data_IF_609154438165
#
_entry.id   IF_609154438165
#
_cell.length_a   1.000
_cell.length_b   1.000
_cell.length_c   1.000
_cell.angle_alpha   90.00
_cell.angle_beta   90.00
_cell.angle_gamma   90.00
#
_symmetry.space_group_name_H-M   'P 1'
#
loop_
_entity.id
_entity.type
_entity.pdbx_description
1 polymer ?
#
# COMPACT_ATOMS: atom_id res chain seq x y z
N UNK A 1 61.66 -23.27 -10.39
CA UNK A 1 61.34 -22.07 -10.08
C UNK A 1 59.84 -22.13 -10.46
N UNK A 2 58.44 -22.14 -10.27
CA UNK A 2 58.17 -21.70 -8.72
C UNK A 2 56.66 -21.09 -9.03
N UNK A 3 55.57 -22.14 -8.27
CA UNK A 3 54.29 -21.79 -8.37
C UNK A 3 53.50 -21.01 -8.36
N UNK A 4 53.49 -20.05 -9.33
CA UNK A 4 52.72 -18.61 -9.05
C UNK A 4 50.96 -18.97 -8.54
N UNK A 5 50.97 -18.60 -7.06
CA UNK A 5 49.70 -19.18 -6.70
C UNK A 5 48.39 -18.33 -6.93
N UNK A 6 47.24 -19.18 -6.74
CA UNK A 6 46.16 -19.10 -6.87
C UNK A 6 46.02 -18.05 -5.24
N UNK A 7 46.00 -16.63 -6.32
CA UNK A 7 44.95 -15.75 -4.92
C UNK A 7 43.62 -16.09 -4.91
N UNK A 8 43.33 -17.24 -4.00
CA UNK A 8 41.72 -17.12 -2.78
C UNK A 8 41.92 -16.58 -2.58
N UNK A 9 41.27 -15.15 -3.09
CA UNK A 9 41.08 -13.31 -2.15
C UNK A 9 39.70 -14.40 -1.25
N UNK A 10 40.12 -14.35 -0.20
CA UNK A 10 39.11 -14.31 1.02
C UNK A 10 38.06 -13.36 0.58
N UNK A 11 36.67 -13.93 1.12
CA UNK A 11 35.73 -13.23 1.43
C UNK A 11 35.06 -13.52 1.85
N UNK A 12 35.39 -14.39 2.95
CA UNK A 12 34.61 -15.43 4.27
C UNK A 12 34.36 -14.08 5.00
N UNK A 13 34.11 -12.83 4.67
CA UNK A 13 33.98 -11.98 6.44
C UNK A 13 33.39 -11.10 5.66
N UNK A 14 32.49 -11.34 4.76
CA UNK A 14 31.74 -10.23 4.10
C UNK A 14 30.21 -10.67 5.09
N UNK A 15 30.40 -10.35 6.55
CA UNK A 15 28.91 -10.76 7.19
C UNK A 15 27.79 -9.55 6.64
N UNK A 16 26.86 -9.93 6.49
CA UNK A 16 25.71 -10.12 5.43
C UNK A 16 25.19 -8.24 6.47
N UNK A 17 25.16 -7.53 5.60
CA UNK A 17 24.89 -6.40 6.21
C UNK A 17 23.56 -6.12 6.68
N UNK A 18 22.17 -7.17 6.82
CA UNK A 18 21.29 -7.16 6.71
C UNK A 18 21.31 -7.71 8.27
N UNK A 19 22.63 -8.90 8.43
CA UNK A 19 22.55 -9.05 10.38
C UNK A 19 23.70 -8.07 10.84
N UNK A 20 24.10 -7.01 10.40
CA UNK A 20 24.78 -5.86 11.09
C UNK A 20 23.51 -4.48 11.21
N UNK A 21 22.77 -4.77 10.38
CA UNK A 21 21.52 -4.28 11.01
C UNK A 21 20.43 -4.90 11.50
N UNK A 22 20.45 -6.38 11.88
CA UNK A 22 19.59 -7.24 12.77
C UNK A 22 19.92 -6.17 14.82
N UNK A 23 21.52 -6.20 14.39
CA UNK A 23 22.09 -6.24 16.10
C UNK A 23 21.89 -4.61 16.49
N UNK A 24 21.56 -3.20 15.16
CA UNK A 24 21.43 -2.46 15.68
C UNK A 24 19.74 -2.38 16.07
N UNK A 25 19.02 -3.07 15.05
CA UNK A 25 17.56 -3.01 16.03
C UNK A 25 17.31 -3.70 16.98
N UNK A 26 18.38 -4.77 17.59
CA UNK A 26 18.15 -4.84 19.23
C UNK A 26 17.56 -3.89 19.76
N UNK A 27 18.69 -2.65 20.13
CA UNK A 27 18.99 -2.08 20.58
C UNK A 27 17.44 -0.92 20.58
N UNK A 28 17.02 -0.75 19.45
CA UNK A 28 16.32 -0.21 18.50
C UNK A 28 14.57 0.12 20.10
N UNK A 29 14.32 1.03 20.78
CA UNK A 29 13.74 1.38 21.67
C UNK A 29 11.79 1.52 20.60
N UNK A 30 11.76 1.95 19.55
CA UNK A 30 10.73 2.09 19.02
C UNK A 30 10.49 0.98 17.83
N UNK A 31 10.22 -0.66 18.18
CA UNK A 31 10.61 -1.36 17.38
C UNK A 31 8.95 -1.61 16.91
N UNK A 32 7.59 -1.11 16.96
CA UNK A 32 6.42 -0.73 16.18
C UNK A 32 6.65 -0.47 15.33
N UNK A 33 6.94 1.23 15.97
CA UNK A 33 7.60 2.02 14.69
C UNK A 33 8.03 1.44 13.56
N UNK A 34 9.04 0.76 13.54
CA UNK A 34 9.83 0.32 12.39
C UNK A 34 9.49 -0.92 11.70
N UNK A 35 8.12 -1.56 12.41
CA UNK A 35 7.63 -2.31 11.70
C UNK A 35 6.58 -1.99 11.17
N UNK A 36 5.79 -0.73 11.74
CA UNK A 36 5.09 -0.02 10.79
C UNK A 36 5.72 0.48 9.31
N UNK A 37 6.82 1.39 9.29
CA UNK A 37 7.25 1.70 8.37
C UNK A 37 8.22 0.38 7.52
N UNK A 38 8.53 -0.64 7.90
CA UNK A 38 8.99 -1.78 7.26
C UNK A 38 7.62 -2.59 6.49
N UNK A 39 6.99 -3.14 7.38
CA UNK A 39 5.38 -3.40 6.58
C UNK A 39 5.13 -2.35 5.72
N UNK A 40 5.04 -0.88 5.19
CA UNK A 40 4.65 -0.24 4.22
C UNK A 40 5.99 -0.49 3.18
N UNK A 41 7.56 -0.94 3.43
CA UNK A 41 8.34 -0.78 2.52
C UNK A 41 8.49 -2.48 1.92
N UNK A 42 8.09 -3.00 2.65
CA UNK A 42 7.95 -4.69 2.42
C UNK A 42 6.97 -4.57 1.46
N UNK A 43 5.34 -4.27 1.46
CA UNK A 43 4.01 -4.05 0.95
C UNK A 43 4.67 -3.68 -0.84
N UNK A 44 5.41 -2.49 -0.93
CA UNK A 44 5.39 -2.10 -2.07
C UNK A 44 6.31 -2.89 -2.89
N UNK A 45 7.89 -3.58 -1.88
CA UNK A 45 8.45 -4.39 -2.48
C UNK A 45 8.07 -5.29 -3.69
N UNK A 46 6.72 -6.26 -2.61
CA UNK A 46 5.91 -7.42 -3.02
C UNK A 46 5.28 -7.38 -4.22
N UNK A 47 4.73 -6.32 -3.88
CA UNK A 47 3.52 -5.43 -5.34
C UNK A 47 3.96 -4.74 -6.20
N UNK A 48 4.91 -4.28 -6.00
CA UNK A 48 5.90 -3.68 -7.62
C UNK A 48 6.83 -4.89 -8.12
N UNK A 49 6.99 -5.80 -7.63
CA UNK A 49 7.97 -7.04 -8.10
C UNK A 49 9.38 -6.37 -8.23
N UNK A 50 9.92 -5.19 -6.93
CA UNK A 50 10.98 -5.13 -6.90
C UNK A 50 11.66 -5.58 -6.11
N UNK A 51 11.74 -6.75 -5.08
CA UNK A 51 12.42 -7.30 -4.39
C UNK A 51 13.35 -7.89 -4.93
N UNK A 52 15.26 -7.97 -4.65
CA UNK A 52 15.89 -8.96 -5.46
C UNK A 52 15.71 -10.22 -5.10
N UNK A 53 15.02 -10.67 -4.11
CA UNK A 53 15.04 -12.43 -3.63
C UNK A 53 13.72 -12.09 -2.67
N UNK A 54 12.58 -12.78 -2.75
CA UNK A 54 11.77 -12.82 -2.06
C UNK A 54 11.69 -13.87 -1.00
N UNK A 55 13.07 -15.19 -1.21
CA UNK A 55 13.38 -15.57 -0.27
C UNK A 55 14.54 -15.22 0.99
N UNK A 56 15.05 -14.04 0.49
CA UNK A 56 15.71 -13.56 1.28
C UNK A 56 14.77 -12.29 2.61
N UNK A 57 14.30 -11.82 1.44
CA UNK A 57 13.03 -11.07 2.77
C UNK A 57 12.40 -11.87 3.82
N UNK A 58 11.96 -13.34 3.23
CA UNK A 58 11.18 -14.67 4.26
C UNK A 58 12.32 -14.45 5.11
N UNK A 59 13.91 -14.80 4.90
CA UNK A 59 14.78 -15.10 6.17
C UNK A 59 14.55 -13.68 6.83
N UNK A 60 14.74 -12.50 6.31
CA UNK A 60 15.21 -11.13 7.19
C UNK A 60 13.37 -11.34 8.13
N UNK A 61 12.21 -11.59 8.03
CA UNK A 61 11.25 -11.44 8.76
C UNK A 61 11.23 -12.67 9.61
N UNK A 62 11.69 -14.24 8.94
CA UNK A 62 11.83 -15.09 10.29
C UNK A 62 13.23 -14.66 11.57
N UNK A 63 14.15 -14.01 10.91
CA UNK A 63 14.95 -13.19 12.07
C UNK A 63 14.82 -12.07 12.45
N UNK A 64 13.49 -11.49 12.64
CA UNK A 64 12.74 -10.36 13.07
C UNK A 64 11.91 -11.00 14.22
N UNK A 65 11.11 -12.24 13.66
CA UNK A 65 10.36 -12.95 14.36
C UNK A 65 11.19 -13.88 15.64
N UNK A 66 12.23 -14.12 15.27
CA UNK A 66 13.38 -14.68 16.26
C UNK A 66 13.60 -13.65 17.63
N UNK A 67 13.89 -12.35 17.23
CA UNK A 67 14.14 -11.29 17.77
C UNK A 67 12.59 -10.64 18.94
N UNK A 68 11.47 -10.39 18.59
CA UNK A 68 10.30 -9.83 18.42
C UNK A 68 9.10 -10.42 19.29
N UNK A 69 9.34 -12.62 18.67
CA UNK A 69 8.42 -12.87 18.22
C UNK A 69 7.32 -13.18 17.24
N UNK A 70 6.59 -14.36 17.42
CA UNK A 70 5.50 -14.41 16.44
C UNK A 70 4.45 -13.18 15.81
N UNK A 71 3.81 -12.85 17.42
CA UNK A 71 3.14 -11.37 17.15
C UNK A 71 3.59 -10.11 16.38
N UNK A 72 4.52 -9.70 16.40
CA UNK A 72 5.66 -8.85 15.76
C UNK A 72 5.37 -9.14 14.63
N UNK A 73 5.78 -10.42 13.81
CA UNK A 73 5.85 -10.54 12.40
C UNK A 73 4.17 -10.56 12.08
N UNK A 74 3.30 -11.46 12.56
CA UNK A 74 2.27 -12.12 12.18
C UNK A 74 1.75 -11.34 10.88
N UNK A 75 1.99 -9.88 10.68
CA UNK A 75 1.28 -9.34 9.47
C UNK A 75 2.36 -9.35 8.14
N UNK A 76 3.28 -9.35 9.07
CA UNK A 76 4.62 -9.49 7.55
C UNK A 76 4.39 -10.78 7.49
N UNK A 77 3.86 -11.98 8.15
CA UNK A 77 4.14 -13.23 7.74
C UNK A 77 2.45 -13.41 6.63
N UNK A 78 1.82 -13.00 7.28
CA UNK A 78 0.22 -12.94 6.34
C UNK A 78 0.49 -12.31 5.02
N UNK A 79 1.01 -11.07 4.94
CA UNK A 79 1.66 -10.27 3.61
C UNK A 79 2.29 -11.73 2.59
N UNK A 80 3.19 -12.38 3.09
CA UNK A 80 3.89 -13.65 2.29
C UNK A 80 2.62 -14.66 1.85
N UNK A 81 1.81 -14.90 2.91
CA UNK A 81 1.18 -16.11 2.85
C UNK A 81 -0.10 -15.44 1.33
N UNK A 82 -0.62 -14.30 1.79
CA UNK A 82 -1.35 -14.11 0.40
C UNK A 82 -0.70 -13.78 -0.47
N UNK A 83 0.46 -13.49 -0.84
CA UNK A 83 1.14 -13.46 -2.07
C UNK A 83 1.05 -14.95 -2.75
N UNK A 84 1.45 -16.18 -1.67
CA UNK A 84 1.31 -17.24 -2.44
C UNK A 84 -0.06 -17.61 -2.75
N UNK A 85 -1.12 -17.72 -2.08
CA UNK A 85 -2.16 -17.97 -1.70
C UNK A 85 -2.64 -17.16 -3.24
N UNK A 86 -2.75 -15.58 -3.62
CA UNK A 86 -3.00 -15.13 -4.48
C UNK A 86 -2.66 -15.68 -6.04
N UNK A 87 -1.17 -16.30 -5.68
CA UNK A 87 -0.52 -16.63 -6.96
C UNK A 87 -1.71 -18.09 -7.53
N UNK A 88 -2.06 -19.08 -6.46
CA UNK A 88 -2.64 -20.33 -6.74
C UNK A 88 -4.18 -19.86 -7.12
N UNK A 89 -4.60 -18.81 -6.54
CA UNK A 89 -6.07 -18.10 -6.77
C UNK A 89 -5.93 -17.53 -8.15
N UNK A 90 -5.09 -16.93 -8.94
CA UNK A 90 -5.22 -16.42 -10.10
C UNK A 90 -5.39 -17.50 -10.79
N UNK A 91 -3.98 -18.38 -11.06
CA UNK A 91 -3.88 -20.03 -11.53
C UNK A 91 -5.26 -20.27 -11.92
N UNK A 92 -6.14 -20.49 -10.38
CA UNK A 92 -7.40 -21.14 -10.92
C UNK A 92 -8.94 -20.40 -11.48
N UNK A 93 -8.37 -18.71 -11.40
CA UNK A 93 -9.31 -18.14 -11.90
C UNK A 93 -9.03 -18.07 -13.87
N UNK A 94 -7.88 -18.41 -14.13
CA UNK A 94 -7.36 -18.03 -15.13
C UNK A 94 -7.74 -19.58 -16.25
N UNK A 95 -7.76 -20.61 -15.30
CA UNK A 95 -8.35 -21.61 -15.78
C UNK A 95 -9.80 -21.35 -16.08
N UNK A 96 -10.37 -21.25 -14.69
CA UNK A 96 -11.81 -21.00 -15.20
C UNK A 96 -12.61 -20.07 -15.63
N UNK A 97 -11.94 -19.10 -16.12
CA UNK A 97 -12.16 -18.20 -17.21
C UNK A 97 -12.25 -18.31 -18.65
N UNK A 98 -11.18 -18.91 -19.51
CA UNK A 98 -10.64 -20.05 -20.08
C UNK A 98 -11.97 -20.61 -20.84
N UNK A 99 -12.41 -21.29 -20.15
CA UNK A 99 -13.35 -22.61 -20.09
C UNK A 99 -14.66 -21.89 -20.27
N UNK A 100 -14.93 -21.57 -19.10
CA UNK A 100 -16.27 -20.65 -19.26
C UNK A 100 -16.22 -19.17 -20.16
N UNK A 101 -15.49 -18.40 -20.24
CA UNK A 101 -15.58 -17.70 -21.77
C UNK A 101 -14.94 -17.57 -22.96
N UNK A 102 -14.88 -19.23 -23.58
CA UNK A 102 -13.76 -18.79 -24.39
C UNK A 102 -14.49 -18.78 -25.88
N UNK A 103 -15.39 -18.81 -26.21
CA UNK A 103 -16.02 -17.86 -27.28
C UNK A 103 -16.31 -16.57 -27.16
N UNK A 104 -15.96 -16.17 -26.11
CA UNK A 104 -16.30 -14.00 -26.11
C UNK A 104 -15.30 -13.55 -26.89
N UNK A 105 -16.41 -12.77 -27.78
CA UNK A 105 -15.21 -12.05 -28.87
C UNK A 105 -14.82 -10.94 -28.29
N UNK A 106 -15.00 -10.18 -26.80
CA UNK A 106 -14.50 -9.43 -26.27
C UNK A 106 -13.26 -9.65 -24.72
N UNK A 107 -13.19 -11.04 -25.15
CA UNK A 107 -11.94 -11.35 -24.29
C UNK A 107 -10.36 -11.42 -24.54
N UNK A 108 -9.93 -10.13 -25.54
CA UNK A 108 -8.40 -10.12 -25.61
C UNK A 108 -7.79 -9.26 -24.34
N UNK A 109 -8.67 -8.99 -23.40
CA UNK A 109 -7.52 -8.14 -22.16
C UNK A 109 -7.34 -9.29 -21.49
N UNK A 110 -5.73 -9.42 -21.05
CA UNK A 110 -5.44 -10.60 -19.77
C UNK A 110 -5.57 -9.18 -18.49
N UNK A 111 -6.28 -9.54 -17.58
CA UNK A 111 -6.27 -9.31 -16.01
C UNK A 111 -5.60 -10.02 -15.16
N UNK A 112 -4.55 -10.06 -14.47
CA UNK A 112 -3.78 -10.37 -13.39
C UNK A 112 -4.29 -9.35 -11.86
N UNK A 113 -5.00 -10.70 -10.92
CA UNK A 113 -5.34 -10.13 -10.13
C UNK A 113 -4.22 -11.03 -8.75
N UNK A 114 -4.42 -8.98 -7.68
CA UNK A 114 -4.07 -9.87 -6.44
C UNK A 114 -4.71 -9.80 -5.37
N UNK A 115 -5.13 -10.45 -3.78
CA UNK A 115 -5.84 -10.69 -3.00
C UNK A 115 -5.01 -10.67 -2.14
N UNK A 116 -5.72 -9.68 -1.30
CA UNK A 116 -4.77 -8.69 0.04
C UNK A 116 -5.48 -8.77 0.90
N UNK A 117 -5.21 -9.26 2.09
CA UNK A 117 -5.92 -9.37 3.03
C UNK A 117 -5.82 -8.31 4.31
N UNK A 118 -6.77 -7.95 4.43
CA UNK A 118 -7.21 -6.25 4.95
C UNK A 118 -6.84 -6.91 6.55
N UNK A 119 -5.69 -5.62 6.82
CA UNK A 119 -5.20 -5.64 8.69
C UNK A 119 -3.70 -6.20 8.29
N UNK A 120 -3.29 -7.10 7.44
CA UNK A 120 -2.00 -7.48 7.38
C UNK A 120 -1.26 -6.42 6.25
N UNK A 121 -1.84 -5.66 5.09
CA UNK A 121 -1.32 -4.53 4.15
C UNK A 121 -1.55 -3.38 4.97
N UNK A 122 -0.77 -2.58 4.59
CA UNK A 122 -1.07 -1.05 4.88
C UNK A 122 -2.11 -0.64 4.40
N UNK A 123 -2.91 0.77 4.99
CA UNK A 123 -4.04 0.96 4.30
C UNK A 123 -3.82 2.21 3.28
N UNK A 124 -4.90 1.59 1.82
CA UNK A 124 -4.61 2.30 1.19
C UNK A 124 -5.47 3.25 0.63
N UNK A 125 -5.51 4.32 0.58
CA UNK A 125 -6.95 5.09 -0.18
C UNK A 125 -7.88 4.91 -0.99
N UNK A 126 -9.14 5.09 -1.06
CA UNK A 126 -10.26 3.99 -1.41
C UNK A 126 -10.81 4.90 -2.82
N UNK A 127 -10.30 4.88 -3.88
CA UNK A 127 -11.22 5.67 -5.22
C UNK A 127 -12.23 4.87 -5.27
N UNK A 128 -13.63 5.71 -4.93
CA UNK A 128 -14.48 4.73 -5.07
C UNK A 128 -15.61 5.34 -6.07
N UNK A 129 -15.64 6.39 -6.35
CA UNK A 129 -16.29 6.79 -7.62
C UNK A 129 -15.24 6.96 -9.20
N UNK A 130 -14.22 6.22 -9.20
CA UNK A 130 -13.77 5.71 -10.42
C UNK A 130 -14.10 5.59 -11.72
N UNK A 131 -14.45 6.14 -12.65
CA UNK A 131 -15.24 5.55 -13.77
C UNK A 131 -14.69 4.87 -14.41
N UNK A 132 -14.32 3.44 -14.56
CA UNK A 132 -13.51 2.47 -15.28
C UNK A 132 -14.21 2.37 -16.61
N UNK A 133 -13.43 2.07 -17.81
CA UNK A 133 -14.05 1.94 -19.07
C UNK A 133 -14.14 0.20 -18.86
N UNK A 134 -15.41 0.02 -19.88
CA UNK A 134 -16.57 -0.90 -20.23
C UNK A 134 -15.45 -2.51 -20.21
N UNK A 135 -14.40 -2.07 -20.80
CA UNK A 135 -13.36 -3.42 -20.75
C UNK A 135 -12.66 -3.67 -19.81
N UNK A 136 -12.49 -2.82 -18.93
CA UNK A 136 -12.09 -3.16 -17.29
C UNK A 136 -13.07 -3.54 -16.59
N UNK A 137 -13.99 -2.78 -16.31
CA UNK A 137 -15.23 -3.04 -15.58
C UNK A 137 -15.76 -4.43 -15.87
N UNK A 138 -15.60 -5.05 -17.06
CA UNK A 138 -16.09 -6.74 -17.34
C UNK A 138 -15.56 -7.31 -16.43
N UNK A 139 -13.82 -6.91 -16.84
CA UNK A 139 -13.29 -8.02 -16.01
C UNK A 139 -13.40 -8.24 -14.50
N UNK A 140 -13.32 -7.27 -14.24
CA UNK A 140 -13.11 -6.76 -12.34
C UNK A 140 -14.97 -7.20 -12.22
N UNK A 141 -15.70 -7.49 -12.61
CA UNK A 141 -17.01 -7.93 -12.60
C UNK A 141 -17.00 -9.51 -12.65
N UNK A 142 -16.32 -10.26 -13.86
CA UNK A 142 -16.47 -11.46 -14.15
C UNK A 142 -15.14 -12.19 -13.12
N UNK A 143 -14.35 -11.42 -12.52
CA UNK A 143 -13.19 -11.95 -11.41
C UNK A 143 -14.19 -11.90 -9.70
N UNK A 144 -14.64 -10.88 -9.65
CA UNK A 144 -15.28 -10.30 -8.66
C UNK A 144 -16.68 -11.62 -8.50
N UNK A 145 -17.71 -11.75 -9.23
CA UNK A 145 -18.45 -12.60 -9.24
C UNK A 145 -17.90 -14.28 -9.16
N UNK A 146 -16.40 -14.49 -9.40
CA UNK A 146 -15.77 -15.67 -9.65
C UNK A 146 -15.53 -15.94 -7.82
N UNK A 147 -15.26 -14.57 -7.32
CA UNK A 147 -14.12 -14.64 -6.29
C UNK A 147 -14.98 -14.65 -4.99
N UNK A 148 -16.36 -14.02 -4.97
CA UNK A 148 -18.06 -14.07 -4.43
C UNK A 148 -18.39 -15.65 -3.81
N UNK A 149 -18.75 -16.21 -5.72
CA UNK A 149 -18.98 -17.65 -5.30
C UNK A 149 -18.03 -18.42 -4.81
N UNK A 150 -17.14 -18.67 -4.68
CA UNK A 150 -16.26 -19.70 -4.58
C UNK A 150 -15.83 -19.18 -2.51
N UNK A 151 -15.72 -18.01 -2.47
CA UNK A 151 -15.60 -17.55 -1.11
C UNK A 151 -16.45 -17.08 -0.68
N UNK A 152 -17.72 -17.51 -0.17
CA UNK A 152 -18.76 -17.13 0.77
C UNK A 152 -18.69 -16.28 1.91
N UNK A 153 -18.99 -15.23 2.28
CA UNK A 153 -19.79 -14.16 3.36
C UNK A 153 -18.23 -13.32 3.23
N UNK A 154 -17.38 -13.41 2.64
CA UNK A 154 -16.56 -11.98 2.30
C UNK A 154 -16.75 -10.92 1.13
N UNK A 155 -15.74 -9.80 1.60
CA UNK A 155 -16.07 -8.86 0.50
C UNK A 155 -14.79 -7.94 0.13
N UNK A 156 -14.75 -7.84 -1.11
CA UNK A 156 -13.57 -7.12 -1.99
C UNK A 156 -13.96 -5.23 -2.02
N UNK A 157 -12.68 -5.34 -2.02
CA UNK A 157 -12.69 -3.66 -2.28
C UNK A 157 -11.28 -3.41 -3.53
N UNK A 158 -11.42 -2.96 -4.31
CA UNK A 158 -10.72 -2.59 -5.52
C UNK A 158 -9.92 -1.57 -5.23
N UNK A 159 -7.99 -1.72 -5.12
CA UNK A 159 -6.93 -0.56 -5.01
C UNK A 159 -6.61 -0.37 -5.96
N UNK A 160 -7.15 0.81 -6.71
CA UNK A 160 -6.88 0.92 -8.05
C UNK A 160 -5.56 2.01 -7.70
N UNK A 161 -5.06 2.51 -6.81
CA UNK A 161 -3.51 3.04 -6.82
C UNK A 161 -2.39 2.08 -7.00
N UNK A 162 -2.92 0.92 -6.88
CA UNK A 162 -1.71 -0.20 -6.71
C UNK A 162 -1.59 -0.96 -8.12
N UNK A 163 -2.47 -0.48 -8.67
CA UNK A 163 -2.94 -1.42 -10.28
C UNK A 163 -2.43 -0.78 -11.47
N UNK A 164 -1.63 -1.40 -12.03
CA UNK A 164 -0.75 -1.31 -13.43
C UNK A 164 -1.36 -1.87 -14.53
N UNK A 165 -1.44 -1.06 -15.43
CA UNK A 165 -1.77 -1.65 -17.10
C UNK A 165 -0.99 -1.19 -17.88
N UNK A 166 -0.89 -1.85 -19.17
CA UNK A 166 -0.59 -2.13 -20.11
C UNK A 166 -1.73 -1.58 -21.38
N UNK A 167 -1.40 -0.72 -22.35
CA UNK A 167 -2.32 0.15 -22.63
C UNK A 167 -1.58 0.03 -24.00
N UNK A 168 -2.23 -0.30 -25.62
CA UNK A 168 -1.44 -0.15 -26.43
C UNK A 168 -1.83 1.56 -27.24
N UNK A 169 -0.96 2.18 -27.60
CA UNK A 169 -1.59 3.32 -28.26
C UNK A 169 -0.50 3.63 -29.66
N UNK A 170 -1.75 3.78 -30.53
CA UNK A 170 -1.85 4.22 -32.09
C UNK A 170 -1.40 5.99 -32.00
N UNK A 171 0.52 6.15 -32.73
CA UNK A 171 0.50 7.57 -32.76
C UNK A 171 1.47 7.58 -34.11
N UNK A 172 0.84 8.32 -35.12
CA UNK A 172 1.38 8.29 -36.51
C UNK A 172 1.79 6.96 -37.12
N UNK A 173 0.76 6.41 -37.23
CA UNK A 173 0.74 4.69 -37.47
C UNK A 173 1.68 4.12 -37.06
N UNK A 174 2.40 4.21 -36.05
CA UNK A 174 3.09 3.39 -35.31
C UNK A 174 2.61 3.01 -33.69
N UNK A 175 2.33 1.81 -33.54
CA UNK A 175 2.02 1.14 -32.29
C UNK A 175 2.87 0.93 -30.89
N UNK A 176 2.98 1.61 -29.98
CA UNK A 176 3.41 1.51 -28.73
C UNK A 176 2.83 0.48 -27.73
N UNK A 177 3.53 0.02 -27.32
CA UNK A 177 3.07 -0.59 -25.42
C UNK A 177 3.61 0.22 -24.24
N UNK A 178 2.53 0.85 -23.87
CA UNK A 178 2.73 1.76 -22.71
C UNK A 178 2.11 0.78 -21.49
N UNK A 179 3.28 1.33 -20.51
CA UNK A 179 2.79 0.89 -19.01
C UNK A 179 2.85 1.85 -18.03
N UNK A 180 1.58 1.46 -17.57
CA UNK A 180 1.35 2.83 -16.83
C UNK A 180 0.39 2.25 -15.85
N UNK A 181 -0.02 3.36 -14.28
CA UNK A 181 -0.55 2.63 -13.72
C UNK A 181 -2.19 2.93 -13.79
N UNK A 182 -3.18 2.93 -13.23
CA UNK A 182 -4.38 2.43 -13.78
C UNK A 182 -4.89 4.00 -13.98
N UNK A 183 -4.76 5.31 -12.94
CA UNK A 183 -5.42 6.29 -13.18
C UNK A 183 -4.59 7.10 -14.09
N UNK A 184 -3.19 6.77 -14.52
CA UNK A 184 -2.91 7.52 -15.92
C UNK A 184 -3.70 6.77 -17.22
N UNK A 185 -4.26 5.77 -17.02
CA UNK A 185 -4.92 4.51 -17.89
C UNK A 185 -6.41 5.67 -17.86
N UNK A 186 -6.87 5.66 -17.40
CA UNK A 186 -8.29 6.35 -17.17
C UNK A 186 -8.40 7.74 -17.52
N UNK A 187 -7.19 8.76 -17.56
CA UNK A 187 -7.09 10.00 -17.50
C UNK A 187 -6.71 10.07 -19.43
N UNK A 188 -6.14 9.24 -20.17
CA UNK A 188 -5.85 9.01 -21.81
C UNK A 188 -7.40 8.60 -22.06
N UNK A 189 -7.86 7.48 -21.49
CA UNK A 189 -9.31 7.03 -22.44
C UNK A 189 -10.08 8.17 -22.15
N UNK A 190 -10.39 9.57 -21.56
CA UNK A 190 -10.94 10.53 -21.58
C UNK A 190 -10.88 11.34 -23.28
N UNK A 191 -9.84 10.81 -23.78
CA UNK A 191 -9.64 11.14 -25.47
C UNK A 191 -9.96 10.19 -26.27
N UNK A 192 -10.41 9.14 -26.01
CA UNK A 192 -10.83 7.78 -27.00
C UNK A 192 -12.42 8.79 -26.90
N UNK A 193 -12.35 7.91 -28.21
CA UNK A 193 -14.09 7.96 -29.04
C UNK A 193 -15.11 6.97 -27.76
N UNK A 194 -15.89 7.41 -27.26
CA UNK A 194 -16.78 7.16 -27.07
C UNK A 194 -17.95 6.71 -27.86
N UNK A 195 -19.14 5.72 -27.10
CA UNK A 195 -20.71 5.42 -27.64
C UNK A 195 -21.55 6.55 -27.93
N UNK A 196 -21.20 8.06 -27.76
CA UNK A 196 -22.06 8.80 -27.49
C UNK A 196 -22.13 9.29 -29.19
N UNK A 197 -21.05 8.69 -29.90
CA UNK A 197 -20.75 9.30 -31.50
C UNK A 197 -20.81 11.14 -31.59
N UNK A 198 -20.47 11.87 -30.02
CA UNK A 198 -19.52 12.40 -30.38
C UNK A 198 -18.07 12.43 -30.61
N UNK A 199 -17.43 13.76 -31.55
CA UNK A 199 -15.79 13.42 -32.02
C UNK A 199 -15.27 13.52 -30.26
N UNK A 200 -14.30 12.58 -29.89
CA UNK A 200 -13.21 12.59 -29.09
C UNK A 200 -12.49 14.18 -28.89
N UNK A 201 -12.60 14.97 -27.54
CA UNK A 201 -12.44 15.82 -26.83
C UNK A 201 -11.14 16.51 -27.25
N UNK A 202 -10.46 17.73 -28.20
CA UNK A 202 -9.56 18.05 -28.70
C UNK A 202 -8.42 18.51 -27.74
N UNK A 203 -8.88 18.78 -26.64
CA UNK A 203 -8.25 19.29 -25.23
C UNK A 203 -9.65 19.19 -23.96
N UNK A 204 -9.12 18.78 -22.82
CA UNK A 204 -9.61 18.96 -21.73
C UNK A 204 -8.81 19.60 -20.21
N UNK A 205 -9.93 20.23 -19.82
CA UNK A 205 -9.72 20.95 -18.47
C UNK A 205 -9.07 19.68 -17.09
N UNK A 206 -8.33 20.44 -16.15
CA UNK A 206 -8.32 19.53 -15.09
C UNK A 206 -9.38 19.07 -14.42
N UNK A 207 -10.68 20.29 -13.80
CA UNK A 207 -12.08 19.84 -13.71
C UNK A 207 -12.49 19.18 -14.78
N UNK A 208 -13.05 18.88 -15.52
CA UNK A 208 -13.24 18.40 -16.62
C UNK A 208 -12.99 17.17 -17.19
N UNK A 209 -11.39 16.63 -16.68
CA UNK A 209 -10.81 15.32 -16.41
C UNK A 209 -11.32 14.26 -15.07
N UNK A 210 -11.48 15.21 -13.73
CA UNK A 210 -11.95 15.23 -12.55
C UNK A 210 -13.49 14.42 -12.50
N UNK A 211 -14.03 14.99 -13.65
CA UNK A 211 -15.78 14.54 -13.76
C UNK A 211 -15.80 13.36 -14.25
N UNK A 212 -15.17 13.52 -15.81
CA UNK A 212 -15.06 12.12 -16.70
C UNK A 212 -14.12 10.75 -15.74
N UNK A 213 -13.23 11.21 -15.18
CA UNK A 213 -12.51 9.89 -14.89
C UNK A 213 -13.34 9.66 -13.59
N UNK A 214 -13.72 10.25 -12.58
CA UNK A 214 -14.55 10.28 -11.49
C UNK A 214 -13.27 9.66 -10.31
N UNK A 215 -12.38 11.10 -10.23
CA UNK A 215 -11.15 11.13 -9.74
C UNK A 215 -11.13 12.47 -8.73
N UNK A 216 -12.14 12.52 -7.20
CA UNK A 216 -12.15 13.15 -6.44
C UNK A 216 -10.81 13.44 -5.57
N UNK A 217 -9.91 13.14 -5.53
CA UNK A 217 -8.67 13.20 -5.18
C UNK A 217 -7.96 14.56 -6.18
N UNK A 218 -8.16 15.90 -6.09
CA UNK A 218 -7.29 16.90 -6.54
C UNK A 218 -6.35 16.37 -7.03
N UNK A 219 -5.13 15.87 -5.39
CA UNK A 219 -3.75 15.84 -5.60
C UNK A 219 -2.98 14.76 -6.47
N UNK A 220 -4.30 13.55 -6.47
CA UNK A 220 -4.15 12.54 -7.02
C UNK A 220 -4.22 13.08 -8.33
N UNK A 221 -4.90 13.48 -9.02
CA UNK A 221 -5.14 13.92 -10.21
C UNK A 221 -4.30 14.85 -11.04
N UNK A 222 -3.73 15.67 -10.27
CA UNK A 222 -2.61 16.93 -10.95
C UNK A 222 -1.36 16.25 -11.14
N UNK A 223 -0.99 14.73 -10.03
CA UNK A 223 0.23 14.35 -10.04
C UNK A 223 0.19 13.12 -11.22
N UNK A 224 -1.15 12.65 -11.69
CA UNK A 224 -1.11 11.39 -12.29
C UNK A 224 -1.17 11.90 -13.89
N UNK A 225 -2.19 13.44 -14.06
CA UNK A 225 -1.78 14.39 -15.68
C UNK A 225 -0.51 14.91 -15.34
N UNK A 226 0.38 15.57 -14.69
CA UNK A 226 1.42 15.83 -14.88
C UNK A 226 2.44 14.77 -14.82
N UNK A 227 2.68 13.32 -14.62
CA UNK A 227 2.94 12.47 -15.35
C UNK A 227 3.11 11.69 -16.60
N UNK A 228 1.93 12.28 -17.23
CA UNK A 228 1.59 11.89 -18.82
C UNK A 228 2.30 13.32 -19.47
N UNK A 229 3.06 14.48 -19.20
CA UNK A 229 3.38 15.23 -19.93
C UNK A 229 5.02 15.69 -19.57
N UNK A 230 5.43 15.33 -18.17
CA UNK A 230 6.71 15.68 -17.34
C UNK A 230 7.92 15.30 -18.24
N UNK A 231 7.69 14.20 -18.54
CA UNK A 231 8.96 13.20 -19.61
C UNK A 231 8.92 13.86 -20.76
N UNK A 232 10.02 13.99 -21.88
CA UNK A 232 10.18 14.31 -23.13
C UNK A 232 9.69 12.96 -23.69
N UNK A 233 10.42 12.10 -23.63
CA UNK A 233 10.59 10.57 -24.23
C UNK A 233 9.32 10.04 -23.69
N UNK A 234 8.21 10.17 -22.69
CA UNK A 234 6.91 9.61 -22.18
C UNK A 234 6.03 10.65 -22.19
N UNK A 235 5.71 11.77 -23.16
CA UNK A 235 4.90 12.45 -23.32
C UNK A 235 3.69 12.51 -24.26
N UNK A 236 2.89 11.52 -23.40
CA UNK A 236 1.47 11.88 -23.68
C UNK A 236 0.08 12.89 -23.97
N UNK A 237 0.59 13.80 -23.43
CA UNK A 237 -0.12 15.20 -23.11
C UNK A 237 0.59 16.33 -23.30
N UNK A 238 0.02 17.16 -24.01
CA UNK A 238 0.34 18.64 -23.97
C UNK A 238 -0.40 19.60 -23.42
N UNK A 239 0.44 20.24 -22.59
CA UNK A 239 -0.54 21.27 -21.41
C UNK A 239 -0.01 22.64 -22.03
N UNK A 240 -0.94 23.60 -22.20
CA UNK A 240 -1.62 25.33 -23.01
C UNK A 240 -2.35 25.72 -21.83
N UNK A 241 -1.47 26.64 -21.40
CA UNK A 241 0.27 27.28 -21.22
C UNK A 241 1.01 26.15 -20.59
N UNK A 242 1.96 25.75 -21.15
CA UNK A 242 3.12 25.15 -20.83
C UNK A 242 3.89 26.04 -19.36
N UNK A 243 3.88 25.11 -18.25
CA UNK A 243 4.53 25.78 -17.11
C UNK A 243 6.13 25.13 -17.04
N UNK A 244 7.10 25.52 -16.43
CA UNK A 244 8.34 25.21 -15.90
C UNK A 244 8.62 24.07 -15.46
N UNK A 245 7.51 24.24 -13.92
CA UNK A 245 7.38 23.46 -13.12
C UNK A 245 6.41 22.45 -13.39
N UNK A 246 5.48 22.40 -14.18
CA UNK A 246 4.40 20.99 -14.56
C UNK A 246 3.44 21.63 -13.37
N UNK A 247 2.93 22.57 -12.97
CA UNK A 247 1.75 23.18 -12.25
C UNK A 247 0.76 23.08 -13.27
N UNK A 248 -0.77 22.78 -12.89
CA UNK A 248 -1.85 22.48 -13.64
C UNK A 248 -2.80 23.74 -13.12
N UNK A 249 -3.07 25.12 -13.81
CA UNK A 249 -4.41 25.39 -12.80
C UNK A 249 -5.75 24.85 -14.03
N UNK A 250 -6.75 25.18 -13.47
CA UNK A 250 -8.38 24.89 -13.36
C UNK A 250 -8.77 25.32 -14.93
N UNK A 251 -8.23 26.36 -15.30
CA UNK A 251 -8.22 26.61 -17.01
C UNK A 251 -6.86 26.28 -18.14
N UNK A 252 -6.54 25.51 -17.66
CA UNK A 252 -5.36 25.40 -18.25
C UNK A 252 -5.67 24.00 -19.48
N UNK A 253 -5.27 24.00 -20.60
CA UNK A 253 -5.58 23.03 -21.79
C UNK A 253 -4.55 21.58 -21.37
N UNK A 254 -4.94 20.63 -21.41
CA UNK A 254 -4.71 19.07 -21.66
C UNK A 254 -5.15 18.27 -22.95
N UNK A 255 -4.02 18.39 -24.11
CA UNK A 255 -4.68 17.91 -25.26
C UNK A 255 -3.67 17.07 -25.13
N UNK A 256 -4.18 15.61 -26.08
CA UNK A 256 -3.28 14.60 -26.25
C UNK A 256 -2.37 15.05 -27.45
N UNK A 257 -1.07 14.18 -27.13
CA UNK A 257 0.35 14.38 -28.42
C UNK A 257 0.10 13.36 -29.59
N UNK A 258 -0.95 13.84 -30.36
CA UNK A 258 -1.08 13.08 -31.46
C UNK A 258 -0.07 13.07 -32.42
N UNK A 259 1.47 14.14 -32.30
CA UNK A 259 2.68 14.02 -32.63
C UNK A 259 3.60 13.02 -32.13
N UNK A 260 3.39 12.16 -31.02
CA UNK A 260 4.09 11.24 -30.10
C UNK A 260 5.35 10.96 -31.08
N UNK A 261 5.98 10.84 -30.80
CA UNK A 261 7.58 9.81 -31.55
C UNK A 261 8.31 9.06 -30.00
N UNK A 262 8.71 8.40 -30.23
CA UNK A 262 9.93 7.28 -29.61
C UNK A 262 10.55 6.25 -30.48
N UNK A 263 11.94 5.96 -30.01
CA UNK A 263 12.51 5.00 -30.27
C UNK A 263 11.97 3.53 -29.75
N UNK A 264 11.67 4.04 -28.63
CA UNK A 264 11.47 2.28 -28.05
C UNK A 264 9.87 2.01 -28.19
N UNK A 265 10.01 0.57 -28.39
CA UNK A 265 8.28 0.28 -28.32
C UNK A 265 7.59 -0.19 -27.41
N UNK A 266 7.93 -0.43 -26.38
CA UNK A 266 7.49 -0.46 -24.85
C UNK A 266 8.01 0.34 -23.91
N UNK A 267 7.10 1.58 -23.60
CA UNK A 267 7.23 2.52 -22.73
C UNK A 267 6.96 2.26 -21.16
N UNK A 268 7.67 2.86 -20.85
CA UNK A 268 7.17 2.65 -18.66
C UNK A 268 6.91 4.31 -18.32
N UNK A 269 5.74 4.03 -18.72
CA UNK A 269 5.35 5.88 -17.74
C UNK A 269 6.00 6.13 -16.76
N UNK A 270 6.50 7.33 -16.19
CA UNK A 270 6.65 7.60 -15.16
C UNK A 270 5.44 7.87 -14.13
N UNK A 271 5.91 7.08 -12.67
CA UNK A 271 5.05 7.91 -11.43
C UNK A 271 5.07 9.00 -11.03
N UNK A 272 4.43 10.21 -10.65
CA UNK A 272 5.07 11.17 -9.81
C UNK A 272 4.72 10.47 -8.41
N UNK A 273 5.28 10.27 -7.82
CA UNK A 273 5.10 10.13 -6.00
C UNK A 273 5.23 11.78 -5.55
N UNK A 274 4.71 11.27 -4.24
CA UNK A 274 4.27 12.43 -3.54
C UNK A 274 5.86 13.21 -3.32
N UNK A 275 6.16 14.56 -3.03
CA UNK A 275 7.55 15.21 -2.56
C UNK A 275 7.33 16.03 -1.43
N UNK A 276 8.15 16.07 -0.72
CA UNK A 276 8.12 17.24 0.63
C UNK A 276 6.83 16.95 1.47
N UNK A 277 6.26 18.34 1.68
CA UNK A 277 4.86 17.85 2.29
C UNK A 277 3.91 16.77 2.29
N UNK A 278 4.23 16.25 1.17
CA UNK A 278 2.98 15.24 1.42
C UNK A 278 3.49 13.93 1.69
N UNK A 279 4.95 13.56 1.83
CA UNK A 279 5.65 12.64 2.19
C UNK A 279 5.83 12.54 3.66
N UNK A 280 5.92 13.69 4.17
CA UNK A 280 6.05 14.06 5.42
C UNK A 280 4.69 13.93 5.84
N UNK A 281 3.06 14.22 5.89
CA UNK A 281 2.22 14.21 5.93
C UNK A 281 2.02 12.58 6.29
N UNK A 282 2.41 11.63 5.20
CA UNK A 282 2.41 10.22 5.30
C UNK A 282 2.98 9.06 6.22
N UNK A 283 4.40 10.25 6.93
CA UNK A 283 5.35 9.60 7.99
C UNK A 283 4.74 10.20 9.20
N UNK A 284 4.01 11.35 8.91
CA UNK A 284 3.10 12.04 10.13
C UNK A 284 2.11 10.49 10.48
N UNK A 285 1.46 10.37 9.17
CA UNK A 285 -0.05 9.74 9.46
C UNK A 285 0.50 8.16 10.35
N UNK A 286 1.89 8.06 9.67
CA UNK A 286 2.20 6.48 9.49
C UNK A 286 2.56 6.42 11.87
N UNK A 287 3.06 7.47 11.93
CA UNK A 287 3.54 7.37 13.50
C UNK A 287 2.09 8.15 14.31
N UNK A 288 1.43 8.37 13.66
CA UNK A 288 0.13 8.97 14.88
C UNK A 288 -0.74 7.49 14.96
N UNK A 289 -0.60 6.72 13.47
CA UNK A 289 -1.27 5.50 14.13
C UNK A 289 -0.64 4.58 14.76
N UNK A 290 0.85 4.40 14.88
CA UNK A 290 1.66 3.92 15.93
C UNK A 290 1.26 4.27 16.96
N UNK A 291 1.15 5.49 17.13
CA UNK A 291 0.79 6.20 18.50
C UNK A 291 -0.72 5.69 19.17
N UNK A 292 -1.51 5.96 18.20
CA UNK A 292 -2.83 5.52 18.66
C UNK A 292 -2.84 3.75 19.13
N UNK A 293 -2.51 2.70 18.26
CA UNK A 293 -1.91 1.43 18.44
C UNK A 293 -1.31 1.29 19.87
N UNK A 294 -0.65 1.68 20.48
CA UNK A 294 -0.16 1.55 21.27
C UNK A 294 -1.10 2.02 22.65
N UNK A 295 -1.72 3.18 22.52
CA UNK A 295 -3.11 3.87 23.20
C UNK A 295 -3.94 2.35 23.63
N UNK A 296 -4.35 1.57 22.35
CA UNK A 296 -5.29 0.28 22.20
C UNK A 296 -4.59 -0.47 23.08
N UNK A 297 -3.12 -0.82 22.99
CA UNK A 297 -2.38 -2.05 23.62
C UNK A 297 -2.10 -2.03 25.06
N UNK A 298 -2.02 -0.58 25.49
CA UNK A 298 -2.14 -0.01 27.31
C UNK A 298 -3.63 -0.58 27.97
N UNK A 299 -4.67 0.09 27.05
CA UNK A 299 -6.22 0.05 27.21
C UNK A 299 -6.38 -1.91 27.72
N UNK A 300 -6.11 -2.56 26.53
CA UNK A 300 -6.38 -3.98 26.43
C UNK A 300 -5.59 -4.47 27.68
N UNK A 301 -4.12 -4.31 28.10
CA UNK A 301 -3.08 -4.47 28.90
C UNK A 301 -3.83 -4.21 30.24
N UNK A 302 -4.42 -3.23 30.41
CA UNK A 302 -4.49 -2.50 31.94
C UNK A 302 -5.93 -3.63 32.04
N UNK A 303 -7.02 -4.08 31.26
CA UNK A 303 -8.15 -4.44 31.13
C UNK A 303 -7.71 -5.99 31.46
N UNK A 304 -6.89 -6.49 30.73
CA UNK A 304 -6.28 -8.36 31.32
C UNK A 304 -5.87 -8.01 32.40
N UNK A 305 -5.11 -7.28 33.12
CA UNK A 305 -4.81 -7.15 34.64
C UNK A 305 -5.54 -7.02 35.33
N UNK A 306 -6.38 -6.02 35.07
CA UNK A 306 -7.27 -5.96 36.47
C UNK A 306 -8.20 -6.82 36.13
N UNK A 307 -8.66 -7.77 35.18
CA UNK A 307 -9.37 -8.57 35.03
C UNK A 307 -9.20 -9.73 36.15
N UNK A 308 -8.00 -10.31 35.32
CA UNK A 308 -7.32 -11.03 36.33
C UNK A 308 -6.97 -11.09 37.88
N UNK A 309 -6.84 -9.84 38.29
CA UNK A 309 -6.82 -9.61 39.78
C UNK A 309 -7.78 -8.86 40.34
N UNK A 310 -8.62 -8.02 39.81
CA UNK A 310 -10.05 -8.03 40.40
C UNK A 310 -9.71 -6.03 41.36
N UNK A 311 -8.43 -6.60 42.25
CA UNK A 311 -7.94 -4.93 43.02
C UNK A 311 -6.24 -5.23 42.26
N UNK A 312 -6.11 -3.62 42.47
CA UNK A 312 -4.72 -3.82 42.42
C UNK A 312 -4.66 -2.51 42.62
N UNK A 313 -3.13 -2.29 43.21
CA UNK A 313 -2.70 -0.69 43.62
C UNK A 313 -2.49 -0.12 41.98
N UNK A 314 -2.13 1.56 42.18
CA UNK A 314 -1.44 2.02 41.23
C UNK A 314 -0.24 2.27 40.73
N UNK A 315 0.60 1.73 41.56
CA UNK A 315 2.18 1.70 41.40
C UNK A 315 2.20 0.25 40.81
N UNK A 316 1.56 -0.78 41.36
CA UNK A 316 1.56 -2.15 41.07
C UNK A 316 1.17 -2.66 39.40
N UNK A 317 0.20 -1.61 39.09
CA UNK A 317 -0.53 -1.73 37.99
C UNK A 317 0.07 -1.09 37.16
N UNK A 318 0.50 0.02 37.24
CA UNK A 318 1.62 0.89 36.20
C UNK A 318 2.74 -0.13 36.08
N UNK A 319 3.96 -1.14 37.16
CA UNK A 319 4.50 -1.65 36.91
C UNK A 319 4.29 -2.68 36.48
N UNK A 320 3.37 -3.60 36.51
CA UNK A 320 3.16 -4.87 35.67
C UNK A 320 2.82 -4.42 34.18
N UNK A 321 1.74 -3.59 34.00
CA UNK A 321 1.81 -2.75 32.43
C UNK A 321 2.71 -2.12 31.85
N UNK A 322 4.12 -1.73 32.50
CA UNK A 322 5.07 -1.59 31.68
C UNK A 322 5.47 -3.01 31.86
N UNK A 323 5.89 -3.98 32.05
CA UNK A 323 6.65 -5.21 32.23
C UNK A 323 5.80 -5.99 31.53
N UNK A 324 4.78 -5.91 31.25
CA UNK A 324 4.39 -6.49 30.02
C UNK A 324 4.26 -6.33 28.50
N UNK A 325 4.40 -4.45 28.60
CA UNK A 325 4.24 -4.07 27.37
C UNK A 325 5.68 -3.97 27.03
N UNK A 326 6.30 -4.63 25.95
CA UNK A 326 7.62 -4.28 25.13
C UNK A 326 7.96 -2.83 24.34
N UNK A 327 7.96 -1.85 25.25
CA UNK A 327 8.91 -0.50 25.12
C UNK A 327 8.31 0.88 24.63
N UNK A 328 8.94 1.65 25.14
CA UNK A 328 8.75 2.88 25.08
C UNK A 328 7.79 3.72 25.46
N UNK A 329 7.47 3.40 26.85
CA UNK A 329 6.15 3.49 27.33
C UNK A 329 6.58 4.29 28.80
N UNK A 330 6.34 5.76 29.19
CA UNK A 330 6.12 5.98 30.72
C UNK A 330 5.34 5.66 31.20
N UNK A 331 5.34 5.71 32.97
CA UNK A 331 4.68 5.97 33.69
C UNK A 331 3.57 6.73 33.66
N UNK A 332 3.34 7.80 33.17
CA UNK A 332 2.52 9.11 32.94
C UNK A 332 1.86 8.58 31.57
N UNK A 333 2.40 8.21 30.34
CA UNK A 333 1.27 7.23 29.61
C UNK A 333 0.49 6.02 30.12
N UNK A 334 0.64 5.55 30.58
CA UNK A 334 -0.41 4.29 31.87
C UNK A 334 -1.24 4.96 32.47
N UNK A 335 -0.45 5.97 33.27
CA UNK A 335 -1.40 6.85 34.13
C UNK A 335 -3.08 7.75 32.79
N UNK A 336 -2.18 8.04 32.49
CA UNK A 336 -3.27 8.99 31.51
C UNK A 336 -4.51 7.84 30.73
N UNK A 337 -4.04 6.42 30.37
CA UNK A 337 -5.20 5.22 30.01
C UNK A 337 -5.77 4.91 31.12
N UNK A 338 -5.32 4.77 32.60
CA UNK A 338 -5.55 4.63 33.71
C UNK A 338 -7.22 5.26 33.79
N UNK A 339 -6.72 6.82 33.67
CA UNK A 339 -7.95 7.92 33.70
C UNK A 339 -8.97 7.56 32.66
N UNK A 340 -8.62 7.55 31.68
CA UNK A 340 -9.11 7.17 30.52
C UNK A 340 -10.20 5.63 31.30
N UNK A 341 -9.94 4.81 31.42
CA UNK A 341 -10.54 3.61 31.70
C UNK A 341 -11.50 3.86 33.10
N UNK A 342 -11.39 4.71 33.99
CA UNK A 342 -11.90 4.89 35.06
C UNK A 342 -13.45 5.68 34.41
N UNK A 343 -13.21 6.66 33.41
CA UNK A 343 -14.25 7.66 32.60
C UNK A 343 -15.17 6.53 31.89
N UNK A 344 -14.29 5.79 31.38
CA UNK A 344 -14.66 4.69 30.36
C UNK A 344 -16.08 3.34 31.34
N UNK A 345 -15.61 3.75 32.90
CA UNK A 345 -16.37 2.50 33.53
C UNK A 345 -15.72 1.00 33.46
N UNK A 346 -14.69 1.19 33.04
CA UNK A 346 -13.64 -0.23 32.82
C UNK A 346 -13.46 -0.74 34.58
N UNK A 347 -12.93 -0.01 35.20
CA UNK A 347 -12.54 0.22 36.76
C UNK A 347 -12.50 1.38 37.13
N UNK A 348 -12.82 1.14 38.35
CA UNK A 348 -13.08 2.40 39.72
C UNK A 348 -11.67 2.84 40.51
N UNK A 349 -12.24 3.82 41.42
CA UNK A 349 -11.64 3.88 42.85
C UNK A 349 -11.85 3.03 43.85
N UNK A 350 -11.33 2.40 44.32
CA UNK A 350 -12.01 2.18 45.87
C UNK A 350 -12.52 3.27 46.66
N UNK A 351 -13.46 3.19 47.52
CA UNK A 351 -14.51 4.09 48.36
C UNK A 351 -13.27 4.56 49.35
N UNK A 352 -12.52 3.53 49.66
CA UNK A 352 -11.69 3.49 51.09
C UNK A 352 -10.10 3.78 50.60
N UNK A 353 -9.20 3.35 49.46
CA UNK A 353 -8.04 3.85 48.99
C UNK A 353 -8.03 4.71 47.62
N UNK A 354 -8.25 6.17 47.44
CA UNK A 354 -8.15 6.34 46.57
C UNK A 354 -6.89 5.74 44.76
N UNK A 355 -5.51 4.91 45.48
CA UNK A 355 -4.18 4.52 45.31
C UNK A 355 -5.08 2.93 44.56
N UNK A 356 -5.90 2.47 45.37
CA UNK A 356 -6.44 1.03 44.99
C UNK A 356 -7.41 1.29 43.93
N UNK A 357 -7.81 0.42 42.95
CA UNK A 357 -8.48 -0.04 41.46
C UNK A 357 -9.21 -1.13 41.59
N UNK A 358 -10.52 -0.75 41.52
CA UNK A 358 -11.58 -2.14 41.69
C UNK A 358 -11.94 -2.23 40.07
N UNK A 359 -11.96 -3.79 39.37
CA UNK A 359 -12.83 -3.78 37.69
C UNK A 359 -13.97 -3.91 38.20
N UNK A 360 -14.57 -3.69 37.22
CA UNK A 360 -16.09 -3.15 37.42
C UNK A 360 -16.98 -4.44 36.24
N UNK A 361 -16.37 -5.00 35.34
CA UNK A 361 -16.75 -5.78 34.88
C UNK A 361 -16.62 -7.61 34.84
#
# INVERSE_FOLDING_TARGET
>A
SGPGGQAVRADETSENPLERSLVLFRYLQAKDTFAAFYRTDLARRLLTDRSASLDEERVYVARLKAECGTAYTSKLEGMFKDKDLSSDILSHYTTYARDKFKNSPKNNTSMMVQILTTGYWPAYPQMKNLKLPPTIANQQEQFQQYYMDKYQGRRIAWQYSLCKVTVNGTFLNRTYKFVMSQYQAMVLSCYDADDSGDPPPAALTLPQLAERTGMDDRGELERTVQSLFSKPDARLLRKTPRSADGSIADTDLLALNTEFRSNQSRIQLPTIHRKGAAVAAETGRTHEAVHRDRQYQMDACIVRVMKARRQMKHKELVGEVLRMLPVGLSGQDVKGRIENLLEREYIERSSDDTGLYNYLA
#
